data_IF_484590138326
#
_entry.id   IF_484590138326
#
_cell.length_a   1.000
_cell.length_b   1.000
_cell.length_c   1.000
_cell.angle_alpha   90.00
_cell.angle_beta   90.00
_cell.angle_gamma   90.00
#
_symmetry.space_group_name_H-M   'P 1'
#
loop_
_entity.id
_entity.type
_entity.pdbx_description
1 polymer ?
#
# COMPACT_ATOMS: atom_id res chain seq x y z
N UNK A 1 3.08 -25.91 -6.15
CA UNK A 1 4.40 -26.46 -7.27
C UNK A 1 5.62 -25.76 -6.56
N UNK A 2 5.85 -24.86 -5.45
CA UNK A 2 6.54 -24.18 -4.75
C UNK A 2 7.53 -25.29 -3.34
N UNK A 3 6.89 -26.17 -3.19
CA UNK A 3 7.36 -27.34 -2.22
C UNK A 3 8.20 -28.24 -2.94
N UNK A 4 8.21 -28.44 -4.22
CA UNK A 4 8.66 -29.58 -4.76
C UNK A 4 9.56 -29.23 -5.70
N UNK A 5 10.11 -27.82 -5.90
CA UNK A 5 11.24 -27.03 -6.61
C UNK A 5 12.25 -26.62 -5.28
N UNK A 6 11.51 -26.54 -4.17
CA UNK A 6 12.63 -26.58 -2.73
C UNK A 6 12.90 -27.63 -2.02
N UNK A 7 12.49 -28.94 -2.44
CA UNK A 7 12.48 -30.29 -2.25
C UNK A 7 13.68 -30.78 -3.39
N UNK A 8 13.24 -30.49 -4.55
CA UNK A 8 14.70 -30.59 -5.49
C UNK A 8 15.84 -29.85 -5.37
N UNK A 9 16.12 -28.58 -5.30
CA UNK A 9 17.31 -27.71 -4.74
C UNK A 9 17.59 -28.12 -3.22
N UNK A 10 17.31 -28.98 -2.02
CA UNK A 10 17.63 -28.97 -0.64
C UNK A 10 18.31 -30.63 -1.03
N UNK A 11 18.06 -31.36 -2.43
CA UNK A 11 18.22 -32.71 -2.27
C UNK A 11 20.23 -32.19 -2.77
N UNK A 12 20.50 -31.12 -3.62
CA UNK A 12 21.55 -30.57 -4.24
C UNK A 12 22.43 -30.01 -3.36
N UNK A 13 21.44 -29.49 -2.34
CA UNK A 13 22.26 -28.90 -1.65
C UNK A 13 21.90 -29.80 0.02
N UNK A 14 23.01 -29.54 0.67
CA UNK A 14 22.84 -31.09 1.79
C UNK A 14 21.97 -29.93 3.00
N UNK A 15 22.00 -28.54 3.45
CA UNK A 15 21.42 -28.02 4.12
C UNK A 15 20.28 -26.48 3.88
N UNK A 16 19.46 -26.83 3.84
CA UNK A 16 18.33 -25.58 3.14
C UNK A 16 18.79 -24.49 3.40
N UNK A 17 19.49 -23.87 4.60
CA UNK A 17 19.86 -22.76 5.36
C UNK A 17 20.87 -22.51 4.63
N UNK A 18 22.01 -23.05 4.80
CA UNK A 18 23.02 -22.73 3.60
C UNK A 18 22.52 -22.69 2.42
N UNK A 19 21.77 -23.40 1.71
CA UNK A 19 21.33 -22.76 0.34
C UNK A 19 20.68 -21.57 0.18
N UNK A 20 19.92 -21.27 1.43
CA UNK A 20 19.03 -19.81 1.70
C UNK A 20 20.16 -18.56 1.69
N UNK A 21 20.92 -18.88 2.49
CA UNK A 21 22.15 -18.18 2.86
C UNK A 21 23.26 -17.41 1.45
N UNK A 22 23.27 -18.44 0.87
CA UNK A 22 24.14 -18.63 -0.79
C UNK A 22 23.69 -18.27 -1.65
N UNK A 23 21.82 -18.06 -1.58
CA UNK A 23 21.32 -17.57 -2.14
C UNK A 23 20.90 -15.76 -1.91
N UNK A 24 20.87 -15.78 -0.76
CA UNK A 24 20.65 -14.26 -0.23
C UNK A 24 22.18 -13.66 -0.79
N UNK A 25 23.23 -14.05 -0.61
CA UNK A 25 25.04 -13.52 -1.26
C UNK A 25 24.50 -13.17 -2.64
N UNK A 26 24.37 -14.33 -3.62
CA UNK A 26 24.23 -14.16 -4.88
C UNK A 26 23.33 -12.69 -5.56
N UNK A 27 22.24 -12.80 -4.44
CA UNK A 27 21.27 -12.42 -4.94
C UNK A 27 21.99 -10.70 -4.42
N UNK A 28 22.28 -10.71 -3.47
CA UNK A 28 22.65 -9.46 -2.77
C UNK A 28 24.14 -8.93 -3.53
N UNK A 29 25.29 -9.63 -4.19
CA UNK A 29 26.26 -9.70 -5.32
C UNK A 29 25.24 -9.24 -6.49
N UNK A 30 24.52 -9.95 -7.30
CA UNK A 30 24.14 -9.47 -8.49
C UNK A 30 23.39 -8.23 -8.17
N UNK A 31 22.54 -7.66 -7.10
CA UNK A 31 22.68 -6.19 -6.90
C UNK A 31 23.22 -5.29 -6.49
N UNK A 32 24.14 -5.60 -5.97
CA UNK A 32 25.08 -4.32 -6.23
C UNK A 32 25.72 -4.72 -7.36
N UNK A 33 26.21 -5.31 -7.95
CA UNK A 33 26.19 -5.25 -9.85
C UNK A 33 25.57 -4.38 -10.66
N UNK A 34 24.36 -4.74 -10.45
CA UNK A 34 23.06 -3.79 -10.90
C UNK A 34 23.40 -2.85 -10.70
N UNK A 35 23.13 -2.40 -9.52
CA UNK A 35 23.50 -1.08 -9.05
C UNK A 35 24.41 -0.17 -9.00
N UNK A 36 25.77 -0.69 -9.29
CA UNK A 36 26.63 -0.03 -9.62
C UNK A 36 26.46 0.15 -11.34
N UNK A 37 26.20 -0.69 -12.19
CA UNK A 37 26.40 -0.84 -13.49
C UNK A 37 25.34 0.26 -14.10
N UNK A 38 23.97 0.46 -13.13
CA UNK A 38 23.02 1.13 -13.93
C UNK A 38 23.17 2.71 -13.18
N UNK A 39 23.72 2.83 -12.23
CA UNK A 39 24.20 4.23 -11.72
C UNK A 39 25.75 4.42 -12.07
N UNK A 40 26.47 3.96 -13.26
CA UNK A 40 27.25 4.35 -13.83
C UNK A 40 28.81 4.74 -13.16
N UNK A 41 28.83 3.56 -12.19
CA UNK A 41 30.56 3.64 -11.05
C UNK A 41 31.28 3.29 -12.25
N UNK A 42 32.61 3.81 -12.13
CA UNK A 42 32.96 4.98 -11.05
C UNK A 42 32.21 6.41 -10.95
N UNK A 43 31.95 7.03 -11.82
CA UNK A 43 31.87 8.12 -12.35
C UNK A 43 30.67 8.49 -11.32
N UNK A 44 30.99 9.85 -10.68
CA UNK A 44 29.78 10.72 -10.02
C UNK A 44 28.46 10.44 -9.98
N UNK A 45 27.53 10.28 -9.48
CA UNK A 45 25.91 9.96 -9.69
C UNK A 45 25.45 11.44 -10.25
N UNK A 46 24.73 11.48 -11.61
CA UNK A 46 24.15 12.78 -11.80
C UNK A 46 22.85 12.79 -11.33
N UNK A 47 23.30 14.24 -10.55
CA UNK A 47 22.19 14.88 -9.77
C UNK A 47 20.72 15.18 -10.31
N UNK A 48 20.63 14.42 -11.02
CA UNK A 48 19.50 14.94 -11.80
C UNK A 48 18.22 13.70 -11.93
N UNK A 49 18.61 12.80 -11.11
CA UNK A 49 17.57 11.37 -11.01
C UNK A 49 18.15 11.16 -9.80
N UNK A 50 17.13 11.29 -8.90
CA UNK A 50 17.34 11.28 -7.55
C UNK A 50 17.11 10.16 -6.90
N UNK A 51 16.37 9.18 -7.91
CA UNK A 51 16.53 7.04 -7.70
C UNK A 51 18.00 6.53 -7.65
N UNK A 52 18.34 6.91 -8.78
CA UNK A 52 19.72 6.64 -9.17
C UNK A 52 20.76 7.39 -8.12
N UNK A 53 20.74 8.35 -7.34
CA UNK A 53 21.43 8.85 -6.47
C UNK A 53 21.16 7.75 -5.15
N UNK A 54 20.18 7.78 -4.71
CA UNK A 54 19.34 7.05 -3.80
C UNK A 54 20.25 5.74 -4.34
N UNK A 55 20.05 4.71 -5.30
CA UNK A 55 20.34 3.47 -5.36
C UNK A 55 21.55 3.49 -5.00
N UNK A 56 22.42 4.24 -5.76
CA UNK A 56 24.29 4.55 -5.53
C UNK A 56 24.31 4.81 -3.75
N UNK A 57 23.61 5.58 -3.27
CA UNK A 57 24.54 5.86 -2.09
C UNK A 57 23.96 5.55 -0.66
N UNK A 58 22.33 4.98 -0.58
CA UNK A 58 21.58 4.27 0.39
C UNK A 58 21.55 2.92 -0.09
N UNK A 59 21.14 2.39 -0.95
CA UNK A 59 20.55 0.95 -1.12
C UNK A 59 21.63 -0.09 -1.66
N UNK A 60 23.25 0.33 -1.95
CA UNK A 60 24.49 -0.04 -2.54
C UNK A 60 25.06 -0.56 -0.37
N UNK A 61 24.87 0.28 0.29
CA UNK A 61 25.40 0.45 1.59
C UNK A 61 24.13 -0.44 2.31
N UNK A 62 23.12 -0.49 2.13
CA UNK A 62 22.52 -1.57 2.09
C UNK A 62 22.42 -2.97 2.24
N UNK A 63 22.72 -3.15 0.59
CA UNK A 63 22.44 -4.40 -0.02
C UNK A 63 23.92 -4.71 1.09
N UNK A 64 25.02 -4.52 1.22
CA UNK A 64 25.54 -4.66 1.97
C UNK A 64 25.60 -4.79 3.52
N UNK A 65 25.18 -4.00 3.87
CA UNK A 65 24.53 -4.51 5.28
C UNK A 65 24.03 -5.93 5.61
N UNK A 66 22.93 -5.93 4.52
CA UNK A 66 21.89 -7.15 4.10
C UNK A 66 23.10 -8.38 4.61
N UNK A 67 23.98 -8.41 3.62
CA UNK A 67 24.93 -9.73 3.35
C UNK A 67 25.40 -9.58 4.40
N UNK A 68 26.12 -8.77 5.42
CA UNK A 68 26.83 -8.93 6.60
C UNK A 68 26.21 -9.64 7.73
N UNK A 69 24.47 -9.61 7.82
CA UNK A 69 23.73 -9.66 8.85
C UNK A 69 23.31 -10.58 8.24
N UNK A 70 23.41 -11.48 7.01
CA UNK A 70 23.32 -12.71 7.04
C UNK A 70 24.31 -13.61 7.40
N UNK A 71 25.67 -13.02 6.89
CA UNK A 71 26.55 -13.96 7.24
C UNK A 71 27.19 -14.01 8.62
N UNK A 72 26.35 -12.72 9.81
CA UNK A 72 26.59 -12.63 11.26
C UNK A 72 25.40 -13.59 11.67
N UNK A 73 24.51 -13.84 10.95
CA UNK A 73 23.27 -15.04 11.36
C UNK A 73 24.01 -16.59 11.58
N UNK A 74 25.16 -16.84 10.29
CA UNK A 74 25.42 -18.20 10.36
C UNK A 74 26.57 -18.29 11.95
N UNK A 75 26.34 -17.20 12.75
CA UNK A 75 27.90 -17.52 13.51
C UNK A 75 26.85 -18.25 14.84
N UNK A 76 27.33 -19.53 14.62
CA UNK A 76 26.67 -19.73 15.92
C UNK A 76 26.70 -19.15 17.58
N UNK A 77 27.41 -18.31 17.87
CA UNK A 77 27.26 -17.77 19.01
C UNK A 77 26.24 -16.51 18.61
N UNK A 78 25.73 -16.21 18.03
CA UNK A 78 24.55 -15.89 17.93
C UNK A 78 23.06 -16.16 17.45
N UNK A 79 23.25 -17.69 17.71
CA UNK A 79 21.77 -18.17 17.48
C UNK A 79 20.93 -18.58 18.71
N UNK A 80 21.69 -18.27 19.83
CA UNK A 80 20.80 -18.67 20.84
C UNK A 80 20.01 -17.13 21.32
N UNK A 81 21.32 -16.26 21.91
CA UNK A 81 20.29 -14.81 21.91
C UNK A 81 19.12 -14.33 20.79
N UNK A 82 19.89 -14.74 19.72
CA UNK A 82 18.58 -14.12 18.38
C UNK A 82 17.64 -15.07 18.71
N UNK A 83 17.61 -16.09 18.78
CA UNK A 83 16.20 -17.25 19.07
C UNK A 83 15.45 -16.39 20.06
N UNK A 84 16.07 -16.42 21.29
CA UNK A 84 15.45 -16.15 22.78
C UNK A 84 14.62 -14.65 22.53
N UNK A 85 15.12 -13.90 21.35
CA UNK A 85 14.53 -11.86 21.15
C UNK A 85 13.31 -12.57 20.54
N UNK A 86 13.51 -13.70 19.47
CA UNK A 86 12.40 -13.97 18.44
C UNK A 86 11.28 -14.49 19.14
N UNK A 87 11.40 -15.43 20.36
CA UNK A 87 10.49 -15.90 20.95
C UNK A 87 9.72 -14.46 21.92
N UNK A 88 10.63 -13.70 22.40
CA UNK A 88 10.19 -12.76 23.36
C UNK A 88 9.22 -12.03 22.32
N UNK A 89 9.81 -11.32 21.01
CA UNK A 89 8.93 -10.62 19.79
C UNK A 89 7.53 -11.37 19.99
N UNK A 90 7.20 -12.53 19.58
CA UNK A 90 6.28 -13.72 19.15
C UNK A 90 5.49 -13.75 20.67
N UNK A 91 5.74 -13.66 21.56
CA UNK A 91 5.24 -14.14 23.06
C UNK A 91 4.14 -12.45 23.49
N UNK A 92 5.28 -11.17 23.22
CA UNK A 92 4.44 -10.07 23.44
C UNK A 92 4.35 -9.28 22.58
N UNK A 93 3.70 -9.53 21.57
CA UNK A 93 3.22 -8.97 20.05
C UNK A 93 3.02 -7.64 20.47
N UNK A 94 1.74 -7.27 21.43
CA UNK A 94 0.71 -5.99 21.45
C UNK A 94 2.40 -5.21 22.06
N UNK A 95 3.53 -5.40 22.71
CA UNK A 95 4.49 -4.60 23.72
C UNK A 95 5.33 -4.41 22.22
N UNK A 96 5.72 -5.19 21.44
CA UNK A 96 6.60 -4.80 20.14
C UNK A 96 5.44 -3.73 19.40
N UNK A 97 4.41 -3.91 19.22
CA UNK A 97 3.78 -2.78 18.79
C UNK A 97 3.80 -1.69 19.16
N UNK A 98 3.72 -1.19 20.20
CA UNK A 98 3.33 0.09 21.51
C UNK A 98 5.05 0.09 21.70
N UNK A 99 6.18 -0.09 21.12
CA UNK A 99 7.22 0.37 21.04
C UNK A 99 7.68 0.76 19.74
N UNK A 100 7.57 -0.48 18.63
CA UNK A 100 7.20 0.10 17.56
C UNK A 100 6.57 1.55 16.97
N UNK A 101 5.25 1.50 17.53
CA UNK A 101 4.27 2.67 17.23
C UNK A 101 5.10 3.78 18.18
N UNK A 102 5.41 4.11 19.38
CA UNK A 102 6.27 5.14 19.64
C UNK A 102 7.76 5.58 18.82
N UNK A 103 7.94 4.41 18.11
CA UNK A 103 9.47 4.86 17.69
C UNK A 103 9.22 5.36 16.17
N UNK A 104 8.06 4.89 15.49
CA UNK A 104 7.41 5.04 13.88
C UNK A 104 6.96 6.90 14.34
N UNK A 105 6.25 6.68 15.19
CA UNK A 105 6.24 8.70 15.48
C UNK A 105 6.86 9.54 15.57
N UNK A 106 8.14 8.93 16.68
CA UNK A 106 9.70 9.82 16.22
C UNK A 106 10.22 9.77 14.77
N UNK A 107 9.98 8.84 14.17
CA UNK A 107 9.94 8.46 12.47
C UNK A 107 9.19 9.95 11.62
N UNK A 108 8.28 9.88 12.05
CA UNK A 108 7.44 10.77 11.50
C UNK A 108 7.53 12.36 11.74
N UNK A 109 7.48 12.86 12.61
CA UNK A 109 8.28 13.88 13.56
C UNK A 109 9.75 14.46 13.01
N UNK A 110 10.88 13.72 13.68
CA UNK A 110 11.95 13.79 13.06
C UNK A 110 12.65 13.53 11.76
N UNK A 111 12.05 12.97 11.00
CA UNK A 111 12.88 12.29 10.02
C UNK A 111 11.63 12.80 8.60
N UNK A 112 10.43 12.63 8.89
CA UNK A 112 9.41 13.35 7.66
C UNK A 112 9.33 14.36 8.30
N UNK A 113 9.26 14.87 9.22
CA UNK A 113 9.56 16.50 9.54
C UNK A 113 7.62 16.99 9.84
N UNK A 114 6.80 16.03 9.95
CA UNK A 114 5.56 15.95 9.95
C UNK A 114 4.67 16.90 8.70
N UNK A 115 5.80 16.25 7.68
CA UNK A 115 5.69 17.35 6.26
C UNK A 115 5.10 16.16 5.01
N UNK A 116 3.80 16.30 4.53
CA UNK A 116 3.67 15.70 3.21
C UNK A 116 4.73 16.01 2.33
N UNK A 117 5.83 14.92 1.52
CA UNK A 117 6.75 15.30 0.80
C UNK A 117 6.20 14.97 -1.04
N UNK A 118 5.47 13.60 -1.08
CA UNK A 118 4.77 13.36 -2.07
C UNK A 118 3.60 13.94 -2.58
N UNK A 119 3.21 14.35 -3.62
CA UNK A 119 1.96 14.60 -4.37
C UNK A 119 0.45 14.16 -3.54
N UNK A 120 0.67 12.66 -3.39
CA UNK A 120 -0.40 11.66 -3.10
C UNK A 120 -0.57 12.24 -1.66
N UNK A 121 0.92 12.24 -0.79
CA UNK A 121 0.60 12.47 0.57
C UNK A 121 -0.54 13.62 1.49
N UNK A 122 0.02 14.83 0.37
CA UNK A 122 -0.49 16.25 0.02
C UNK A 122 -1.87 16.06 0.10
N UNK A 123 -2.26 15.30 -0.93
CA UNK A 123 -3.76 15.07 -1.20
C UNK A 123 -4.50 14.15 0.00
N UNK A 124 -3.87 13.34 0.35
CA UNK A 124 -4.96 12.47 1.40
C UNK A 124 -4.79 13.53 2.87
N UNK A 125 -3.83 14.24 3.19
CA UNK A 125 -3.95 15.42 3.89
C UNK A 125 -5.05 16.03 4.13
N UNK A 126 -4.65 16.92 2.77
CA UNK A 126 -5.70 17.95 2.51
C UNK A 126 -7.20 17.62 2.52
N UNK A 127 -7.59 16.64 2.14
CA UNK A 127 -8.80 15.75 2.10
C UNK A 127 -9.27 15.59 3.16
N UNK A 128 -8.38 14.81 3.97
CA UNK A 128 -8.57 14.79 5.92
C UNK A 128 -9.04 15.87 6.33
N UNK A 129 -8.43 17.04 6.19
CA UNK A 129 -8.73 17.89 7.36
C UNK A 129 -9.90 18.57 6.71
N UNK A 130 -10.44 18.89 5.39
CA UNK A 130 -11.43 18.86 4.58
C UNK A 130 -12.66 18.23 5.76
N UNK A 131 -12.31 17.11 5.26
CA UNK A 131 -13.24 16.26 5.94
C UNK A 131 -13.35 16.30 8.07
N UNK A 132 -12.26 16.77 8.31
CA UNK A 132 -12.50 17.33 9.77
C UNK A 132 -13.32 18.13 10.00
N UNK A 133 -13.27 19.43 9.27
CA UNK A 133 -13.90 20.71 9.00
C UNK A 133 -15.49 19.98 8.91
N UNK A 134 -15.48 19.10 9.01
CA UNK A 134 -17.31 19.00 8.68
C UNK A 134 -17.44 19.40 7.08
N UNK A 135 -16.51 18.99 6.29
CA UNK A 135 -16.94 19.21 4.88
C UNK A 135 -16.27 18.03 3.86
N UNK A 136 -16.96 17.88 2.35
CA UNK A 136 -16.80 17.05 1.57
C UNK A 136 -15.80 17.61 0.80
N UNK A 137 -15.76 18.99 0.65
CA UNK A 137 -14.62 19.26 -0.52
C UNK A 137 -14.39 20.61 0.21
N UNK A 138 -12.83 20.77 -0.24
CA UNK A 138 -12.00 22.03 0.10
C UNK A 138 -12.59 23.20 -0.73
N UNK A 139 -12.46 24.46 -0.59
CA UNK A 139 -12.79 25.57 -1.55
C UNK A 139 -12.04 26.71 -1.34
N UNK A 140 -11.63 27.18 -2.60
CA UNK A 140 -10.71 28.18 -3.05
C UNK A 140 -11.32 29.47 -3.91
N UNK A 141 -10.94 30.61 -3.80
CA UNK A 141 -11.82 31.53 -4.89
C UNK A 141 -11.49 31.02 -6.03
N UNK A 142 -12.99 30.91 -6.74
CA UNK A 142 -12.61 30.23 -8.01
C UNK A 142 -11.83 30.91 -9.22
N UNK A 143 -11.22 32.12 -8.73
CA UNK A 143 -10.42 32.92 -9.91
C UNK A 143 -9.00 32.56 -9.10
N UNK A 144 -8.86 32.39 -7.89
CA UNK A 144 -7.30 31.93 -7.73
C UNK A 144 -6.88 29.93 -7.61
N UNK A 145 -8.04 29.48 -8.34
CA UNK A 145 -7.64 28.08 -8.48
C UNK A 145 -6.27 27.58 -9.75
N UNK A 146 -6.01 28.78 -10.48
CA UNK A 146 -5.07 28.28 -11.11
C UNK A 146 -3.53 28.55 -10.89
N UNK A 147 -3.90 29.76 -10.11
CA UNK A 147 -2.35 29.77 -9.19
C UNK A 147 -1.94 29.29 -8.11
N UNK A 148 -2.92 28.45 -7.61
CA UNK A 148 -2.74 27.78 -6.39
C UNK A 148 -2.67 26.51 -6.17
N UNK A 149 -2.89 25.61 -7.57
CA UNK A 149 -2.98 24.51 -8.05
C UNK A 149 -2.05 24.47 -9.07
N UNK A 150 -0.92 23.77 -8.90
CA UNK A 150 0.11 23.65 -10.72
C UNK A 150 -0.53 23.23 -11.66
N UNK A 151 -0.32 23.86 -12.90
CA UNK A 151 -1.31 23.19 -14.09
C UNK A 151 -1.24 21.13 -13.96
N UNK A 152 -0.10 20.89 -13.68
CA UNK A 152 0.15 19.57 -14.15
C UNK A 152 -0.09 18.92 -12.64
N UNK A 153 -0.34 19.38 -11.46
CA UNK A 153 -0.97 19.09 -10.16
C UNK A 153 -2.45 18.52 -10.79
N UNK A 154 -2.98 19.59 -11.00
CA UNK A 154 -4.86 19.37 -11.43
C UNK A 154 -5.27 18.37 -12.50
N UNK A 155 -6.16 17.80 -12.03
CA UNK A 155 -6.61 16.86 -12.58
C UNK A 155 -5.75 15.27 -12.59
N UNK A 156 -4.59 15.28 -11.56
CA UNK A 156 -3.73 14.33 -11.40
C UNK A 156 -4.26 13.77 -9.95
N UNK A 157 -3.70 14.85 -9.19
CA UNK A 157 -3.31 14.60 -7.71
C UNK A 157 -5.17 15.95 -6.84
N UNK A 158 -5.23 16.52 -7.60
CA UNK A 158 -6.50 17.56 -7.08
C UNK A 158 -7.33 17.56 -8.15
N UNK A 159 -8.87 18.15 -7.97
CA UNK A 159 -9.44 18.30 -8.91
C UNK A 159 -9.88 19.87 -8.35
N UNK A 160 -10.10 20.68 -9.23
CA UNK A 160 -10.40 22.08 -9.22
C UNK A 160 -11.60 22.49 -9.79
N UNK A 161 -12.80 23.10 -9.16
CA UNK A 161 -13.64 23.37 -10.37
C UNK A 161 -13.70 25.71 -10.43
N UNK A 162 -12.80 25.69 -11.60
CA UNK A 162 -13.22 27.23 -11.45
C UNK A 162 -14.53 27.64 -11.93
N UNK A 163 -15.51 26.99 -11.99
CA UNK A 163 -16.86 28.03 -11.70
C UNK A 163 -17.60 27.76 -10.35
N UNK A 164 -17.05 26.92 -9.60
CA UNK A 164 -17.52 27.05 -7.77
C UNK A 164 -16.29 27.38 -6.73
N UNK A 165 -15.37 27.12 -7.31
CA UNK A 165 -14.40 26.54 -6.34
C UNK A 165 -14.02 26.07 -5.53
N UNK A 166 -14.89 24.85 -5.50
CA UNK A 166 -14.39 23.29 -4.91
C UNK A 166 -13.05 22.76 -5.18
N UNK A 167 -12.45 22.04 -4.19
CA UNK A 167 -11.14 21.19 -4.33
C UNK A 167 -11.79 19.98 -3.89
N UNK A 168 -11.32 19.01 -4.32
CA UNK A 168 -11.11 17.65 -4.13
C UNK A 168 -9.89 16.58 -3.79
N UNK A 169 -9.29 15.71 -3.11
CA UNK A 169 -8.51 14.89 -3.45
C UNK A 169 -8.80 14.36 -4.67
N UNK A 170 -8.26 13.86 -5.72
CA UNK A 170 -8.36 12.85 -7.12
C UNK A 170 -8.67 11.38 -6.72
N UNK A 171 -7.61 11.15 -5.36
CA UNK A 171 -7.90 9.77 -4.76
C UNK A 171 -9.30 9.56 -4.12
N UNK A 172 -9.40 7.68 -3.89
CA UNK A 172 -11.05 7.46 -3.60
C UNK A 172 -10.63 7.82 -1.45
N UNK A 173 -11.70 8.11 -1.24
CA UNK A 173 -11.86 9.34 0.12
C UNK A 173 -11.17 8.29 1.46
N UNK A 174 -10.73 6.87 1.13
CA UNK A 174 -10.73 5.92 2.38
C UNK A 174 -10.20 6.04 3.42
N UNK A 175 -8.56 6.67 2.91
CA UNK A 175 -7.53 7.00 3.54
C UNK A 175 -7.49 8.13 4.48
N UNK A 176 -8.51 9.09 3.48
CA UNK A 176 -8.52 10.33 4.52
C UNK A 176 -9.58 10.45 5.43
N UNK A 177 -10.64 9.33 5.21
CA UNK A 177 -11.37 8.94 6.20
C UNK A 177 -11.10 8.79 7.29
N UNK A 178 -10.28 7.49 7.36
CA UNK A 178 -8.90 7.04 8.15
C UNK A 178 -8.17 7.86 8.96
N UNK A 179 -7.99 9.09 8.20
CA UNK A 179 -6.85 10.33 8.64
C UNK A 179 -7.62 11.04 9.54
N UNK A 180 -8.95 11.49 9.29
CA UNK A 180 -9.71 12.35 9.74
C UNK A 180 -9.94 12.28 11.43
N UNK A 181 -10.13 11.67 12.01
CA UNK A 181 -9.87 11.38 13.63
C UNK A 181 -8.86 12.23 14.07
N UNK A 182 -7.59 11.55 13.62
CA UNK A 182 -5.92 12.30 13.82
C UNK A 182 -5.94 13.59 13.19
N UNK A 183 -6.27 13.97 11.87
CA UNK A 183 -6.18 15.58 11.91
C UNK A 183 -7.33 16.30 12.64
N UNK A 184 -8.42 16.06 12.87
CA UNK A 184 -9.21 16.68 13.93
C UNK A 184 -8.36 17.12 15.21
N UNK A 185 -7.70 15.98 15.76
CA UNK A 185 -7.20 16.36 17.45
C UNK A 185 -5.73 16.86 16.78
N UNK A 186 -5.74 17.04 15.33
CA UNK A 186 -4.28 18.30 15.48
C UNK A 186 -3.18 16.95 15.56
N UNK A 187 -3.25 15.85 15.44
CA UNK A 187 -2.20 14.60 15.41
C UNK A 187 -2.22 13.73 13.92
N UNK A 188 -1.98 14.41 12.83
CA UNK A 188 -2.46 13.37 11.72
C UNK A 188 -0.91 12.15 11.68
N UNK A 189 0.24 12.81 12.36
CA UNK A 189 1.50 12.40 12.25
C UNK A 189 1.26 10.99 12.89
N UNK A 190 0.36 10.30 13.20
CA UNK A 190 0.34 9.21 14.61
C UNK A 190 -0.49 8.31 13.69
N UNK A 191 -1.44 8.29 12.64
CA UNK A 191 -1.84 7.48 11.71
C UNK A 191 -1.25 6.40 11.31
N UNK A 192 -0.53 6.34 10.83
CA UNK A 192 0.12 5.56 9.62
C UNK A 192 1.09 4.68 10.58
N UNK A 193 1.71 5.16 11.78
CA UNK A 193 2.39 4.62 12.85
C UNK A 193 1.19 4.03 13.55
N UNK A 194 0.32 4.12 13.84
CA UNK A 194 -1.04 3.05 14.46
C UNK A 194 -1.36 1.98 13.44
N UNK A 195 -1.20 1.98 12.49
CA UNK A 195 -1.99 1.80 11.89
C UNK A 195 -0.80 0.10 11.04
N UNK A 196 0.28 0.55 11.06
CA UNK A 196 1.65 -0.06 10.86
C UNK A 196 1.55 -1.25 12.11
N UNK A 197 1.86 -0.53 13.08
CA UNK A 197 1.53 -1.41 14.42
C UNK A 197 0.46 -2.24 14.72
N UNK A 198 -0.22 -2.54 14.22
CA UNK A 198 -1.57 -2.93 14.26
C UNK A 198 -1.62 -4.47 13.30
N UNK A 199 -1.21 -3.85 12.27
CA UNK A 199 -0.78 -4.31 11.24
C UNK A 199 0.45 -5.90 11.71
N UNK A 200 1.07 -5.00 12.40
CA UNK A 200 2.62 -6.09 13.05
C UNK A 200 2.21 -6.93 13.83
N UNK A 201 1.02 -7.03 14.85
CA UNK A 201 0.09 -7.95 15.40
C UNK A 201 -0.06 -8.76 14.59
N UNK A 202 -1.02 -8.44 13.09
CA UNK A 202 -1.35 -9.19 12.75
C UNK A 202 -1.38 -10.34 12.01
N UNK A 203 0.07 -9.44 11.37
CA UNK A 203 1.62 -10.61 10.35
C UNK A 203 1.70 -11.31 11.61
N UNK A 204 2.45 -11.27 12.75
CA UNK A 204 3.09 -12.53 13.74
C UNK A 204 1.66 -13.15 14.07
N UNK A 205 0.74 -12.92 14.40
CA UNK A 205 -0.78 -13.96 14.20
C UNK A 205 -0.98 -14.71 13.32
N UNK A 206 -1.05 -14.12 12.23
CA UNK A 206 -1.37 -14.94 10.92
C UNK A 206 0.00 -15.76 10.36
N UNK A 207 0.95 -15.41 10.84
CA UNK A 207 2.73 -16.40 11.03
C UNK A 207 2.15 -17.61 11.66
N UNK A 208 2.09 -17.29 12.63
CA UNK A 208 1.92 -18.33 13.78
C UNK A 208 0.62 -19.29 13.27
N UNK A 209 -0.76 -18.72 13.04
CA UNK A 209 -1.86 -19.52 12.71
C UNK A 209 -1.45 -20.45 11.24
N UNK A 210 -0.85 -19.96 10.32
CA UNK A 210 -0.38 -20.61 8.82
C UNK A 210 0.38 -21.83 9.26
N UNK A 211 1.74 -21.56 10.12
CA UNK A 211 2.34 -22.37 10.09
C UNK A 211 2.26 -23.24 11.33
N UNK A 212 1.57 -22.99 12.25
CA UNK A 212 1.30 -23.92 13.62
C UNK A 212 2.70 -23.69 14.85
N UNK A 213 3.39 -22.73 14.09
CA UNK A 213 4.86 -22.38 14.87
C UNK A 213 5.00 -21.34 15.75
N UNK A 214 4.88 -21.19 17.08
CA UNK A 214 4.90 -19.94 17.78
C UNK A 214 5.94 -19.15 17.19
N UNK A 215 6.96 -19.76 17.01
CA UNK A 215 8.63 -18.98 16.35
C UNK A 215 8.27 -17.98 14.82
N UNK A 216 7.39 -18.59 14.01
CA UNK A 216 7.14 -18.02 13.29
C UNK A 216 6.56 -16.52 12.89
N UNK A 217 5.52 -16.23 14.65
CA UNK A 217 5.32 -14.99 14.75
C UNK A 217 6.30 -13.94 14.75
N UNK A 218 6.73 -14.27 15.71
CA UNK A 218 8.42 -13.33 15.67
C UNK A 218 9.41 -13.32 14.73
N UNK A 219 9.24 -14.06 14.18
CA UNK A 219 10.50 -13.95 12.70
C UNK A 219 9.47 -13.09 11.77
N UNK A 220 8.20 -13.11 11.67
CA UNK A 220 7.69 -12.56 10.54
C UNK A 220 7.39 -10.93 11.23
N UNK A 221 7.16 -10.47 12.30
CA UNK A 221 7.00 -8.94 13.25
C UNK A 221 8.94 -8.40 12.42
N UNK A 222 9.93 -9.70 13.22
CA UNK A 222 11.19 -8.87 12.92
C UNK A 222 11.48 -8.42 11.10
N UNK A 223 11.06 -9.14 10.49
CA UNK A 223 11.48 -9.04 9.13
C UNK A 223 10.47 -8.05 8.58
N UNK A 224 9.21 -8.10 9.01
CA UNK A 224 8.44 -6.59 8.66
C UNK A 224 9.10 -5.28 8.93
N UNK A 225 9.72 -5.35 10.50
CA UNK A 225 10.33 -4.22 10.81
C UNK A 225 11.53 -3.95 9.87
N UNK A 226 12.30 -4.97 9.99
CA UNK A 226 13.76 -4.95 9.20
C UNK A 226 13.65 -4.76 7.35
N UNK A 227 11.73 -4.21 7.35
CA UNK A 227 11.57 -3.90 5.48
C UNK A 227 11.67 -2.24 5.31
N UNK A 228 12.14 -1.90 4.93
CA UNK A 228 12.60 -0.33 4.71
C UNK A 228 11.16 0.33 3.81
N UNK A 229 10.34 -1.01 3.24
CA UNK A 229 8.79 -0.73 2.32
C UNK A 229 7.85 -0.64 3.59
N UNK A 230 8.19 -1.24 4.78
CA UNK A 230 7.23 -1.19 6.10
C UNK A 230 7.24 -0.04 6.41
N UNK A 231 8.50 0.46 7.16
CA UNK A 231 9.04 1.30 8.24
C UNK A 231 8.94 2.75 7.32
N UNK A 232 9.30 2.61 6.05
CA UNK A 232 9.46 4.05 5.49
C UNK A 232 7.66 4.33 5.38
N UNK A 233 6.97 3.55 4.53
CA UNK A 233 5.35 3.35 4.39
C UNK A 233 4.38 4.39 5.74
N UNK A 234 5.54 3.39 7.02
CA UNK A 234 4.25 3.45 7.95
C UNK A 234 4.77 5.01 8.40
N UNK A 235 6.07 5.99 8.38
CA UNK A 235 6.60 7.07 8.89
C UNK A 235 5.90 8.51 8.10
N UNK A 236 5.06 8.25 6.80
CA UNK A 236 4.84 8.99 5.91
C UNK A 236 3.82 9.13 5.94
N UNK A 237 2.46 9.46 4.93
CA UNK A 237 1.03 9.93 4.56
C UNK A 237 0.88 8.59 3.79
N UNK A 238 1.25 8.02 3.30
CA UNK A 238 0.99 6.96 2.21
C UNK A 238 0.11 5.71 2.40
N UNK A 239 -1.21 5.80 1.89
CA UNK A 239 -2.02 4.97 2.19
C UNK A 239 -1.80 3.07 2.17
N UNK A 240 -1.02 2.79 1.67
CA UNK A 240 0.16 1.80 1.89
C UNK A 240 0.05 1.16 2.98
N UNK A 241 -0.05 1.44 4.38
CA UNK A 241 0.38 1.35 5.85
C UNK A 241 -1.45 0.84 5.66
N UNK A 242 -2.70 1.61 5.17
CA UNK A 242 -3.85 1.21 5.43
C UNK A 242 -4.00 0.01 4.96
N UNK A 243 -3.37 0.22 3.62
CA UNK A 243 -3.93 -1.44 2.48
C UNK A 243 -3.46 -2.48 3.24
N UNK A 244 -2.42 -2.27 3.71
CA UNK A 244 -1.37 -3.69 4.84
C UNK A 244 -2.49 -3.95 5.52
N UNK A 245 -2.92 -3.06 6.45
CA UNK A 245 -3.65 -3.59 8.19
C UNK A 245 -5.04 -3.81 7.12
N UNK A 246 -5.89 -3.69 6.03
CA UNK A 246 -6.89 -3.60 5.82
C UNK A 246 -6.96 -5.10 5.22
N UNK A 247 -6.13 -5.41 4.56
CA UNK A 247 -5.48 -6.76 3.23
C UNK A 247 -5.08 -7.86 4.81
N UNK A 248 -4.37 -7.65 5.78
CA UNK A 248 -4.26 -8.58 6.88
C UNK A 248 -5.22 -8.59 7.70
N UNK A 249 -6.28 -8.10 7.83
CA UNK A 249 -7.27 -8.02 8.48
C UNK A 249 -8.56 -8.84 7.82
N UNK A 250 -8.51 -8.66 6.78
CA UNK A 250 -9.56 -9.22 5.32
C UNK A 250 -8.90 -10.72 5.49
N UNK A 251 -7.56 -11.21 5.02
CA UNK A 251 -6.94 -12.92 5.15
C UNK A 251 -7.67 -13.69 6.86
N UNK A 252 -7.04 -12.95 7.73
CA UNK A 252 -7.54 -13.19 9.12
C UNK A 252 -8.95 -13.45 9.32
N UNK A 253 -10.00 -12.66 8.82
CA UNK A 253 -11.29 -12.90 8.72
C UNK A 253 -11.78 -14.34 7.75
N UNK A 254 -11.06 -14.32 6.42
CA UNK A 254 -11.51 -15.70 5.67
C UNK A 254 -10.43 -16.83 6.08
N UNK A 255 -10.01 -17.05 6.90
CA UNK A 255 -9.00 -18.57 7.72
C UNK A 255 -10.25 -18.78 7.97
N UNK A 256 -11.35 -18.39 8.75
CA UNK A 256 -12.32 -18.84 9.65
C UNK A 256 -13.42 -19.75 8.69
N UNK A 257 -13.98 -18.83 7.44
CA UNK A 257 -14.93 -19.43 6.48
C UNK A 257 -16.56 -19.12 6.88
N UNK A 258 -16.57 -18.98 8.45
CA UNK A 258 -17.98 -18.54 8.56
C UNK A 258 -18.68 -17.46 8.05
N UNK A 259 -20.30 -17.62 7.81
CA UNK A 259 -20.71 -16.73 6.70
C UNK A 259 -20.63 -15.23 7.37
N UNK A 260 -20.69 -14.99 9.18
CA UNK A 260 -19.96 -13.79 9.25
C UNK A 260 -19.28 -12.98 9.36
N UNK A 261 -17.93 -14.27 9.10
CA UNK A 261 -16.47 -13.72 9.06
C UNK A 261 -16.75 -13.32 7.53
N UNK A 262 -16.98 -14.30 6.14
CA UNK A 262 -16.90 -13.66 4.78
C UNK A 262 -17.60 -12.31 4.93
N UNK A 263 -18.80 -12.56 5.34
CA UNK A 263 -19.12 -10.73 5.10
C UNK A 263 -18.74 -9.91 5.42
N UNK A 264 -17.98 -9.42 6.89
CA UNK A 264 -17.15 -8.76 7.79
C UNK A 264 -15.62 -8.42 6.70
N UNK A 265 -15.08 -9.79 5.94
CA UNK A 265 -14.15 -10.12 5.36
C UNK A 265 -14.78 -8.71 4.14
N UNK A 266 -15.71 -8.84 3.13
CA UNK A 266 -15.94 -8.04 2.36
C UNK A 266 -16.20 -6.31 2.74
N UNK A 267 -17.02 -6.62 3.99
CA UNK A 267 -17.40 -5.22 4.53
C UNK A 267 -15.45 -4.58 4.60
N UNK A 268 -14.63 -5.30 5.37
CA UNK A 268 -12.94 -4.44 5.29
C UNK A 268 -12.91 -4.53 3.92
N UNK A 269 -12.50 -5.53 3.18
CA UNK A 269 -12.60 -5.07 1.81
C UNK A 269 -12.93 -4.06 0.63
N UNK A 270 -14.28 -3.93 1.24
CA UNK A 270 -15.24 -2.88 0.26
C UNK A 270 -14.28 -1.32 0.90
N UNK A 271 -14.23 -1.37 2.15
CA UNK A 271 -13.13 -0.30 2.57
C UNK A 271 -11.70 -0.13 1.91
N UNK A 272 -11.33 -1.15 2.06
CA UNK A 272 -9.69 -1.16 1.27
C UNK A 272 -9.85 -0.65 0.12
N UNK A 273 -11.26 -1.15 -0.95
CA UNK A 273 -11.29 -0.39 -2.29
C UNK A 273 -11.38 0.88 -2.45
N UNK A 274 -11.49 1.22 -1.53
CA UNK A 274 -12.20 3.09 -1.58
C UNK A 274 -10.72 3.81 -0.72
N UNK A 275 -9.90 3.08 -0.51
CA UNK A 275 -8.46 3.92 0.48
C UNK A 275 -8.04 4.95 -0.60
N UNK A 276 -7.71 4.42 -1.33
CA UNK A 276 -6.64 5.40 -2.32
C UNK A 276 -7.05 5.28 -3.69
N UNK A 277 -7.22 3.60 -4.26
CA UNK A 277 -7.36 3.08 -5.42
C UNK A 277 -8.09 1.94 -5.50
N UNK A 278 -8.58 1.41 -5.78
CA UNK A 278 -9.65 -0.24 -5.64
C UNK A 278 -8.15 -1.09 -6.52
N UNK A 279 -7.51 -0.69 -6.98
CA UNK A 279 -7.01 -2.23 -7.65
C UNK A 279 -5.88 -2.55 -6.54
N UNK A 280 -5.11 -2.04 -6.09
CA UNK A 280 -3.97 -2.58 -4.96
C UNK A 280 -4.81 -3.69 -3.91
N UNK A 281 -5.84 -3.80 -3.47
CA UNK A 281 -6.44 -4.29 -2.77
C UNK A 281 -7.60 -5.48 -3.75
N UNK A 282 -7.93 -5.05 -4.86
CA UNK A 282 -8.50 -6.05 -6.27
C UNK A 282 -7.31 -7.33 -6.16
N UNK A 283 -6.40 -6.94 -6.78
CA UNK A 283 -5.29 -7.78 -6.88
C UNK A 283 -4.84 -8.55 -5.30
N UNK A 284 -4.79 -7.94 -4.72
CA UNK A 284 -4.46 -9.16 -3.64
C UNK A 284 -5.47 -9.51 -3.13
N UNK A 285 -6.88 -9.59 -3.25
CA UNK A 285 -8.01 -10.68 -2.78
C UNK A 285 -7.89 -11.13 -3.67
N UNK A 286 -7.75 -11.27 -5.25
CA UNK A 286 -7.79 -12.38 -6.15
C UNK A 286 -7.43 -13.35 -5.89
N UNK A 287 -6.66 -13.70 -5.34
CA UNK A 287 -5.98 -14.73 -5.53
C UNK A 287 -6.56 -15.86 -4.03
N UNK A 288 -7.33 -14.97 -3.23
CA UNK A 288 -8.15 -15.89 -1.54
C UNK A 288 -9.35 -16.09 -2.59
N UNK A 289 -10.34 -14.96 -3.45
CA UNK A 289 -11.09 -15.18 -3.92
C UNK A 289 -11.09 -16.58 -4.59
N UNK A 290 -10.27 -16.64 -5.58
CA UNK A 290 -9.85 -17.53 -6.46
C UNK A 290 -10.22 -18.90 -5.48
N UNK A 291 -9.36 -19.12 -4.45
CA UNK A 291 -9.58 -20.31 -3.51
C UNK A 291 -10.62 -20.72 -2.68
N UNK A 292 -10.86 -19.70 -2.65
CA UNK A 292 -12.68 -19.65 -1.84
C UNK A 292 -13.44 -20.09 -2.71
N UNK A 293 -13.09 -19.79 -4.08
CA UNK A 293 -14.10 -20.60 -5.44
C UNK A 293 -13.98 -21.97 -5.54
N UNK A 294 -12.52 -22.21 -5.45
CA UNK A 294 -11.89 -23.62 -5.25
C UNK A 294 -12.53 -24.53 -4.38
N UNK A 295 -13.45 -24.17 -3.08
CA UNK A 295 -13.81 -24.75 -1.80
C UNK A 295 -14.89 -25.29 -2.25
N UNK A 296 -15.57 -26.54 -1.38
CA UNK A 296 -17.03 -27.39 -1.34
C UNK A 296 -18.08 -26.11 -1.30
N UNK A 297 -19.41 -26.50 -1.67
CA UNK A 297 -20.32 -25.23 -1.78
C UNK A 297 -19.27 -23.60 -1.88
N UNK A 298 -19.43 -23.27 -2.82
CA UNK A 298 -18.62 -21.90 -3.08
C UNK A 298 -19.11 -20.78 -2.90
N UNK A 299 -20.40 -21.26 -4.00
CA UNK A 299 -21.64 -20.26 -3.87
C UNK A 299 -22.05 -19.60 -2.40
N UNK A 300 -22.04 -19.89 -1.50
CA UNK A 300 -22.83 -19.54 -0.28
C UNK A 300 -21.48 -18.71 0.14
N UNK A 301 -20.33 -18.97 0.15
CA UNK A 301 -19.28 -18.62 0.67
C UNK A 301 -18.83 -16.88 -0.13
N UNK A 302 -19.32 -17.19 -1.42
CA UNK A 302 -18.85 -16.16 -2.50
C UNK A 302 -20.05 -15.33 -2.50
N UNK A 303 -21.02 -15.15 -1.82
CA UNK A 303 -22.43 -14.23 -2.04
C UNK A 303 -21.83 -13.71 -0.33
N UNK A 304 -21.77 -14.23 0.52
CA UNK A 304 -21.52 -13.76 1.80
C UNK A 304 -20.42 -12.53 1.82
N UNK A 305 -19.28 -12.91 1.18
CA UNK A 305 -18.34 -12.35 0.71
C UNK A 305 -18.97 -10.73 -0.21
N UNK A 306 -19.48 -11.44 -1.51
CA UNK A 306 -19.90 -10.00 -2.40
C UNK A 306 -21.25 -9.53 -1.28
N UNK A 307 -21.75 -9.92 -0.52
CA UNK A 307 -23.00 -8.99 -0.01
C UNK A 307 -21.98 -7.65 0.62
N UNK A 308 -20.64 -8.37 1.31
CA UNK A 308 -20.19 -7.33 2.65
C UNK A 308 -19.47 -6.16 1.73
N UNK A 309 -18.94 -6.62 0.27
CA UNK A 309 -18.31 -5.65 -0.76
C UNK A 309 -19.05 -4.82 -1.29
N UNK A 310 -20.37 -4.70 -1.04
CA UNK A 310 -21.35 -3.66 -1.50
C UNK A 310 -21.28 -2.74 -1.08
N UNK A 311 -21.97 -2.11 0.40
CA UNK A 311 -21.90 -0.88 0.71
C UNK A 311 -21.27 -0.13 0.60
N UNK A 312 -20.07 -0.10 1.06
CA UNK A 312 -18.97 0.88 1.04
C UNK A 312 -18.54 1.50 -0.60
N UNK A 313 -17.90 0.17 -1.11
CA UNK A 313 -17.45 0.36 -2.30
C UNK A 313 -19.07 1.23 -3.26
N UNK A 314 -19.97 1.37 -3.27
CA UNK A 314 -21.05 1.90 -3.55
C UNK A 314 -21.49 2.99 -3.04
N UNK A 315 -21.48 3.13 -1.70
CA UNK A 315 -22.16 4.37 -1.01
C UNK A 315 -21.22 5.30 -0.93
N UNK A 316 -20.01 4.78 -0.48
CA UNK A 316 -18.92 5.92 -0.29
C UNK A 316 -17.97 5.89 -2.01
N UNK A 317 -17.46 4.81 -2.48
CA UNK A 317 -16.45 4.71 -3.42
C UNK A 317 -17.77 5.79 -4.87
N UNK A 318 -18.54 5.25 -5.25
CA UNK A 318 -19.44 5.42 -6.44
C UNK A 318 -20.17 7.21 -5.80
N UNK A 319 -20.39 6.98 -5.17
CA UNK A 319 -20.75 8.75 -4.46
C UNK A 319 -19.68 9.10 -4.70
N UNK A 320 -18.69 9.04 -4.41
CA UNK A 320 -17.26 10.02 -4.29
C UNK A 320 -16.90 10.40 -5.79
N UNK A 321 -16.98 9.32 -6.73
CA UNK A 321 -16.87 8.89 -8.20
C UNK A 321 -17.72 10.01 -9.12
N UNK A 322 -18.73 10.06 -8.40
CA UNK A 322 -19.91 10.80 -8.97
C UNK A 322 -19.47 12.47 -8.61
N UNK A 323 -19.46 12.65 -7.39
CA UNK A 323 -18.83 13.78 -7.00
C UNK A 323 -17.86 14.67 -7.47
N UNK A 324 -16.45 13.61 -7.85
CA UNK A 324 -15.48 14.16 -8.47
C UNK A 324 -15.65 14.20 -10.24
N UNK A 325 -16.41 13.40 -10.82
CA UNK A 325 -17.13 13.93 -11.95
C UNK A 325 -17.71 15.79 -11.84
N UNK A 326 -18.26 16.03 -11.24
CA UNK A 326 -18.94 17.15 -10.99
C UNK A 326 -18.24 17.95 -10.94
N UNK A 327 -17.02 18.53 -10.01
CA UNK A 327 -16.04 19.07 -9.93
C UNK A 327 -15.24 19.20 -11.28
N UNK A 328 -14.41 18.25 -11.59
CA UNK A 328 -13.88 18.56 -12.70
C UNK A 328 -14.50 19.06 -14.02
N UNK A 329 -15.93 19.24 -14.10
CA UNK A 329 -16.85 20.00 -15.01
C UNK A 329 -16.68 19.00 -15.80
N UNK A 330 -17.30 17.52 -15.60
CA UNK A 330 -17.85 16.64 -17.05
C UNK A 330 -16.74 16.13 -17.74
N UNK A 331 -16.11 15.33 -17.96
CA UNK A 331 -15.06 15.17 -18.75
C UNK A 331 -15.65 15.31 -20.45
N UNK A 332 -14.89 15.86 -21.04
CA UNK A 332 -14.62 16.19 -22.55
C UNK A 332 -15.59 15.19 -23.37
N UNK A 333 -15.59 14.08 -22.92
CA UNK A 333 -16.07 12.36 -23.60
C UNK A 333 -17.05 11.95 -23.13
N UNK A 334 -18.36 12.45 -23.04
CA UNK A 334 -19.50 11.32 -22.58
C UNK A 334 -20.62 11.40 -23.64
N UNK A 335 -21.32 9.93 -23.57
CA UNK A 335 -22.13 9.13 -24.26
C UNK A 335 -23.26 10.34 -24.44
N UNK A 336 -23.28 10.76 -23.52
CA UNK A 336 -25.20 11.94 -23.46
C UNK A 336 -24.74 13.06 -22.90
N UNK A 337 -25.29 14.17 -23.21
CA UNK A 337 -25.09 15.15 -22.89
C UNK A 337 -25.05 15.53 -20.92
N UNK A 338 -24.06 16.09 -20.86
CA UNK A 338 -24.54 16.82 -19.55
C UNK A 338 -24.85 17.80 -18.80
N UNK A 339 -25.91 17.14 -18.08
CA UNK A 339 -26.84 17.71 -17.48
C UNK A 339 -27.04 17.03 -16.38
N UNK A 340 -28.58 17.67 -15.76
CA UNK A 340 -28.61 17.14 -14.38
C UNK A 340 -29.66 15.77 -14.69
N UNK A 341 -29.78 15.12 -15.36
CA UNK A 341 -30.56 13.85 -15.69
C UNK A 341 -29.26 12.82 -14.67
N UNK A 342 -29.84 11.80 -14.13
CA UNK A 342 -28.92 10.87 -13.01
C UNK A 342 -28.69 9.89 -13.93
N UNK A 343 -29.55 9.81 -14.98
CA UNK A 343 -28.79 8.66 -15.97
C UNK A 343 -27.78 8.83 -16.91
N UNK A 344 -27.97 9.79 -17.64
CA UNK A 344 -26.93 10.54 -18.06
C UNK A 344 -25.39 11.01 -17.42
N UNK A 345 -25.25 11.20 -15.95
CA UNK A 345 -24.50 11.07 -14.81
C UNK A 345 -23.31 9.85 -14.50
N UNK A 346 -24.67 8.53 -14.51
CA UNK A 346 -24.08 7.33 -14.28
C UNK A 346 -23.62 6.96 -15.54
N UNK A 347 -23.98 7.26 -16.79
CA UNK A 347 -23.82 6.42 -17.85
C UNK A 347 -22.09 7.61 -18.82
N UNK A 348 -22.54 8.40 -18.46
CA UNK A 348 -20.76 9.23 -18.68
C UNK A 348 -19.49 8.94 -17.75
N UNK A 349 -20.31 8.34 -16.55
CA UNK A 349 -19.06 8.20 -15.97
C UNK A 349 -18.53 6.98 -15.91
N UNK A 350 -19.54 5.78 -15.90
CA UNK A 350 -18.97 4.22 -16.92
C UNK A 350 -17.83 4.24 -17.75
N UNK A 351 -18.50 5.14 -18.79
CA UNK A 351 -17.90 5.44 -20.36
C UNK A 351 -16.72 6.50 -19.77
N UNK A 352 -16.50 6.97 -19.21
CA UNK A 352 -15.36 7.91 -18.91
C UNK A 352 -14.26 7.14 -18.34
N UNK A 353 -14.75 5.78 -17.58
CA UNK A 353 -14.22 4.92 -16.41
C UNK A 353 -13.76 3.67 -17.66
N UNK A 354 -14.47 3.36 -18.40
CA UNK A 354 -14.06 2.41 -19.48
C UNK A 354 -12.93 2.89 -20.09
N UNK A 355 -12.49 4.15 -20.66
CA UNK A 355 -11.57 4.68 -21.36
C UNK A 355 -10.39 5.26 -20.38
N UNK A 356 -10.63 5.12 -19.56
CA UNK A 356 -9.63 5.12 -18.45
C UNK A 356 -8.88 3.71 -18.27
N UNK A 357 -9.57 2.91 -17.89
CA UNK A 357 -9.20 1.66 -17.96
C UNK A 357 -8.64 0.63 -19.06
N UNK A 358 -8.91 0.99 -20.47
CA UNK A 358 -8.30 1.04 -21.58
C UNK A 358 -7.09 1.68 -21.63
N UNK A 359 -6.85 3.04 -21.84
CA UNK A 359 -5.71 3.64 -21.71
C UNK A 359 -4.18 2.78 -20.45
N UNK A 360 -4.90 2.65 -19.46
CA UNK A 360 -4.48 1.80 -18.14
C UNK A 360 -4.09 0.56 -18.43
N UNK A 361 -4.63 -0.43 -18.76
CA UNK A 361 -4.48 -1.45 -19.35
C UNK A 361 -3.86 -1.46 -21.27
N UNK A 362 -3.38 -0.90 -21.88
CA UNK A 362 -3.24 -0.51 -23.00
C UNK A 362 -1.74 -1.60 -22.92
N UNK A 363 -0.88 -2.33 -23.84
CA UNK A 363 -0.16 -2.46 -24.01
C UNK A 363 0.84 -1.41 -24.18
N UNK A 364 2.42 -1.53 -23.51
CA UNK A 364 2.60 -0.56 -23.81
C UNK A 364 3.47 0.25 -25.64
N UNK A 365 2.89 0.93 -25.76
CA UNK A 365 2.99 1.24 -27.01
C UNK A 365 4.53 1.01 -27.60
N UNK A 366 4.88 1.18 -28.90
CA UNK A 366 6.25 1.72 -29.59
C UNK A 366 6.48 2.09 -29.08
N UNK A 367 6.55 3.64 -28.61
CA UNK A 367 7.36 4.54 -28.11
C UNK A 367 8.02 4.00 -26.55
N UNK A 368 7.38 3.25 -25.75
CA UNK A 368 7.76 2.75 -24.56
C UNK A 368 8.82 1.73 -24.99
N UNK A 369 8.44 0.98 -26.00
CA UNK A 369 9.62 0.20 -26.21
C UNK A 369 11.04 0.89 -26.77
N UNK A 370 10.75 1.73 -27.78
CA UNK A 370 12.08 2.54 -27.86
C UNK A 370 12.71 2.91 -26.75
N UNK A 371 11.87 4.06 -25.77
CA UNK A 371 12.80 4.56 -24.68
C UNK A 371 13.35 3.61 -23.92
N UNK A 372 13.10 2.06 -23.43
CA UNK A 372 13.77 1.34 -23.43
C UNK A 372 15.19 0.45 -23.87
N UNK A 373 15.00 0.87 -25.29
CA UNK A 373 16.22 0.02 -26.38
C UNK A 373 17.02 1.20 -27.03
N UNK A 374 17.07 2.23 -26.27
CA UNK A 374 17.87 3.47 -26.59
C UNK A 374 18.42 4.05 -24.99
#
# INVERSE_FOLDING_TARGET
MTLRLLHALSRWFGDPTRTLVVLCLLIGGFSLVVILDYSGYPFPPYRYWLLEYFLRTQDLAGAVLLMALVLAACLPRTQGPALAFVDMVSRHPWRTAGVTFVVLCLGTLYVEHNHPLAQDEYAALFQSQVFAAGRLTGRFPPELIGRLIPPFYMNQFLYGSFQTGQVASAYWPGFALLLTPFSFVHAPWACNPLLASLALVLIGRIAVRVTGAPQAGGWAMLLALGSPGFTAMAITYFSMTAHLLLNLVFVWLLLERTTGRLVLAGVVGSFALVLHNPLPHALFALPWIAWLALQPAPYRALLALAAGYAPLALAVGFGWALLLSDIQGNALIGLFAFDSNPIHRIANFFWGWHIKMRTALAAPGNDIFAMRLA
#
